data_IF_625066257382
#
_entry.id   IF_625066257382
#
_cell.length_a   1.000
_cell.length_b   1.000
_cell.length_c   1.000
_cell.angle_alpha   90.00
_cell.angle_beta   90.00
_cell.angle_gamma   90.00
#
_symmetry.space_group_name_H-M   'P 1'
#
loop_
_entity.id
_entity.type
_entity.pdbx_description
1 polymer ?
#
# COMPACT_ATOMS: atom_id res chain seq x y z
N UNK A 1 10.62 -21.04 -8.79
CA UNK A 1 9.99 -21.10 -7.83
C UNK A 1 8.94 -19.87 -8.72
N UNK A 2 7.58 -19.73 -9.28
CA UNK A 2 6.95 -18.98 -9.72
C UNK A 2 7.06 -17.31 -8.89
N UNK A 3 7.91 -16.51 -9.66
CA UNK A 3 7.74 -15.11 -8.83
C UNK A 3 6.01 -14.56 -9.01
N UNK A 4 5.18 -14.33 -8.03
CA UNK A 4 4.14 -13.71 -8.03
C UNK A 4 4.33 -12.52 -8.35
N UNK A 5 3.43 -12.16 -9.54
CA UNK A 5 3.24 -11.19 -10.64
C UNK A 5 2.54 -10.60 -9.56
N UNK A 6 2.32 -8.98 -10.23
CA UNK A 6 1.47 -7.95 -9.81
C UNK A 6 0.12 -8.26 -10.05
N UNK A 7 -0.22 -8.89 -11.46
CA UNK A 7 -1.59 -9.58 -11.49
C UNK A 7 -1.65 -10.43 -10.50
N UNK A 8 -1.36 -11.39 -10.13
CA UNK A 8 -1.52 -12.34 -9.22
C UNK A 8 -1.76 -12.17 -7.95
N UNK A 9 -1.20 -10.65 -7.25
CA UNK A 9 -1.41 -10.30 -6.18
C UNK A 9 -2.90 -9.46 -6.21
N UNK A 10 -2.98 -8.59 -7.61
CA UNK A 10 -4.45 -8.16 -7.78
C UNK A 10 -5.58 -8.99 -7.63
N UNK A 11 -5.54 -10.17 -8.17
CA UNK A 11 -6.12 -10.96 -8.25
C UNK A 11 -6.74 -11.88 -6.82
N UNK A 12 -5.96 -12.24 -6.04
CA UNK A 12 -5.68 -12.84 -4.60
C UNK A 12 -6.53 -11.11 -4.21
N UNK A 13 -5.94 -10.20 -3.79
CA UNK A 13 -7.03 -9.21 -3.19
C UNK A 13 -7.91 -8.91 -3.98
N UNK A 14 -8.53 -9.45 -4.90
CA UNK A 14 -10.14 -9.09 -5.06
C UNK A 14 -10.58 -9.87 -4.75
N UNK A 15 -10.28 -11.49 -4.70
CA UNK A 15 -10.93 -12.40 -4.32
C UNK A 15 -11.30 -12.85 -2.88
N UNK A 16 -10.49 -12.32 -2.38
CA UNK A 16 -10.93 -11.87 -0.61
C UNK A 16 -11.48 -10.83 -0.12
N UNK A 17 -12.04 -10.10 -1.66
CA UNK A 17 -12.77 -9.25 -0.79
C UNK A 17 -14.36 -9.79 -0.64
N UNK A 18 -15.20 -8.94 -0.41
CA UNK A 18 -16.77 -9.18 0.27
C UNK A 18 -17.53 -8.88 -1.22
N UNK A 19 -18.55 -9.64 -1.38
CA UNK A 19 -19.39 -9.82 -2.61
C UNK A 19 -19.77 -8.54 -3.19
N UNK A 20 -20.21 -7.86 -1.88
CA UNK A 20 -20.99 -6.11 -1.61
C UNK A 20 -19.94 -5.10 -2.10
N UNK A 21 -18.59 -5.36 -2.50
CA UNK A 21 -17.52 -4.17 -2.14
C UNK A 21 -17.98 -3.34 -3.30
N UNK A 22 -17.91 -2.14 -3.35
CA UNK A 22 -17.84 -1.41 -4.27
C UNK A 22 -16.47 -1.07 -4.90
N UNK A 23 -16.62 -0.66 -6.23
CA UNK A 23 -15.56 -0.15 -6.94
C UNK A 23 -14.66 0.51 -6.46
N UNK A 24 -15.36 1.95 -5.42
CA UNK A 24 -14.50 2.94 -4.66
C UNK A 24 -13.30 2.05 -3.64
N UNK A 25 -13.73 1.07 -3.00
CA UNK A 25 -13.21 0.19 -1.78
C UNK A 25 -12.37 -0.77 -2.24
N UNK A 26 -12.76 -1.09 -3.71
CA UNK A 26 -11.50 -2.12 -4.13
C UNK A 26 -10.15 -1.45 -4.52
N UNK A 27 -10.38 -0.04 -5.12
CA UNK A 27 -9.68 1.61 -5.75
C UNK A 27 -8.86 1.42 -4.64
N UNK A 28 -9.07 1.71 -3.19
CA UNK A 28 -8.80 1.52 -1.88
C UNK A 28 -7.83 0.83 -1.60
N UNK A 29 -8.54 -0.47 -1.74
CA UNK A 29 -7.54 -1.49 -1.41
C UNK A 29 -5.91 -1.80 -2.31
N UNK A 30 -6.60 -2.21 -3.26
CA UNK A 30 -5.33 -1.81 -4.37
C UNK A 30 -4.05 -0.50 -4.36
N UNK A 31 -4.85 0.58 -4.41
CA UNK A 31 -3.89 1.47 -3.45
C UNK A 31 -2.94 1.64 -2.35
N UNK A 32 -4.05 0.91 -1.34
CA UNK A 32 -3.21 0.71 -0.30
C UNK A 32 -2.06 -0.24 -0.26
N UNK A 33 -2.37 -1.26 -0.75
CA UNK A 33 -1.44 -2.30 -1.14
C UNK A 33 -0.26 -1.52 -2.27
N UNK A 34 -0.39 -0.82 -2.75
CA UNK A 34 0.76 -0.87 -3.38
C UNK A 34 1.23 0.85 -2.92
N UNK A 35 1.01 1.29 -2.00
CA UNK A 35 1.49 2.45 -1.39
C UNK A 35 2.38 1.79 -0.25
N UNK A 36 2.01 0.12 0.35
CA UNK A 36 3.01 -0.78 1.21
C UNK A 36 3.93 -1.59 0.51
N UNK A 37 3.66 -1.90 -0.53
CA UNK A 37 4.87 -2.26 -1.24
C UNK A 37 5.74 -1.51 -1.52
N UNK A 38 5.76 0.04 -1.91
CA UNK A 38 6.43 1.05 -2.23
C UNK A 38 7.48 0.98 -1.01
N UNK A 39 6.74 1.20 0.01
CA UNK A 39 7.25 1.61 1.71
C UNK A 39 8.23 0.43 2.15
N UNK A 40 8.04 -0.62 1.46
CA UNK A 40 9.06 -1.92 1.82
C UNK A 40 9.92 -1.52 0.66
N UNK A 41 10.32 -1.45 -0.22
CA UNK A 41 10.98 -1.05 -1.68
C UNK A 41 12.29 0.31 -0.54
N UNK A 42 11.35 1.13 -0.31
CA UNK A 42 11.84 2.33 0.46
C UNK A 42 12.79 1.89 1.33
N UNK A 43 12.73 0.89 2.22
CA UNK A 43 13.11 0.51 3.56
C UNK A 43 14.66 -0.28 2.62
N UNK A 44 13.88 -0.76 1.77
CA UNK A 44 15.27 -1.59 1.14
C UNK A 44 16.15 -1.28 0.57
N UNK A 45 16.15 0.37 -0.37
CA UNK A 45 17.01 1.34 -0.25
C UNK A 45 17.57 1.87 0.31
N UNK A 46 17.06 2.40 1.41
CA UNK A 46 17.10 3.33 2.72
C UNK A 46 16.69 4.69 2.36
N UNK A 47 15.71 4.69 1.22
CA UNK A 47 14.75 5.92 1.62
C UNK A 47 13.65 6.43 2.74
N UNK A 48 14.49 6.44 3.36
CA UNK A 48 13.81 6.18 5.18
C UNK A 48 14.05 7.34 5.70
N UNK A 49 12.94 8.02 6.80
CA UNK A 49 13.24 9.30 7.31
C UNK A 49 12.97 8.45 9.37
N UNK A 50 13.49 9.63 9.89
CA UNK A 50 13.46 9.32 11.29
C UNK A 50 11.75 9.27 11.97
N UNK A 51 11.58 8.46 13.10
CA UNK A 51 10.72 8.58 13.53
C UNK A 51 9.97 10.38 13.85
N UNK A 52 10.59 10.97 14.42
CA UNK A 52 10.89 12.34 14.41
C UNK A 52 10.08 13.21 13.52
N UNK A 53 11.03 13.46 12.20
CA UNK A 53 10.32 13.61 10.90
C UNK A 53 9.59 13.49 10.29
N UNK A 54 8.82 12.13 10.47
CA UNK A 54 7.30 11.81 10.26
C UNK A 54 6.90 12.19 10.66
N UNK A 55 6.82 12.37 12.44
CA UNK A 55 5.63 13.40 13.20
C UNK A 55 5.86 14.43 12.39
N UNK A 56 6.40 15.82 12.07
CA UNK A 56 6.52 16.38 11.49
C UNK A 56 5.83 16.43 10.68
N UNK A 57 6.12 15.78 9.31
CA UNK A 57 5.00 15.43 8.26
C UNK A 57 3.78 15.39 8.79
N UNK A 58 3.29 14.24 8.99
CA UNK A 58 1.79 14.06 9.66
C UNK A 58 1.33 15.22 10.18
N UNK A 59 2.20 16.37 10.72
CA UNK A 59 1.27 17.25 11.45
C UNK A 59 0.66 18.28 10.31
N UNK A 60 1.31 18.71 9.28
CA UNK A 60 1.17 19.30 7.82
C UNK A 60 -0.21 19.00 7.54
N UNK A 61 -0.33 17.50 7.67
CA UNK A 61 -1.85 17.33 7.13
C UNK A 61 -3.20 17.19 7.84
N UNK A 62 -2.95 17.69 8.90
CA UNK A 62 -4.12 18.13 9.65
C UNK A 62 -4.33 19.71 10.12
N UNK A 63 -3.92 19.95 9.33
CA UNK A 63 -3.75 21.96 8.99
C UNK A 63 -4.53 22.24 7.44
#
# INVERSE_FOLDING_TARGET
MSDTTVKDKILKAVEEMSPDVTFEEVMERLYFLYKVEQGLKQVETGDIISHAEAKKRIKKWQS
#
